data_IF_330410324150
#
_entry.id   IF_330410324150
#
_cell.length_a   1.000
_cell.length_b   1.000
_cell.length_c   1.000
_cell.angle_alpha   90.00
_cell.angle_beta   90.00
_cell.angle_gamma   90.00
#
_symmetry.space_group_name_H-M   'P 1'
#
loop_
_entity.id
_entity.type
_entity.pdbx_description
1 polymer ?
#
# COMPACT_ATOMS: atom_id res chain seq x y z
N UNK A 1 19.68 12.74 36.67
CA UNK A 1 19.68 12.51 35.35
C UNK A 1 20.30 11.11 35.67
N UNK A 2 19.72 10.24 34.24
CA UNK A 2 20.10 8.88 34.47
C UNK A 2 21.35 8.86 33.55
N UNK A 3 22.42 8.06 34.55
CA UNK A 3 23.29 8.03 33.66
C UNK A 3 23.49 7.38 32.55
N UNK A 4 25.01 7.13 31.62
CA UNK A 4 24.83 6.31 30.94
C UNK A 4 24.82 4.93 30.94
N UNK A 5 24.58 4.07 30.25
CA UNK A 5 24.28 2.42 30.82
C UNK A 5 25.78 2.22 31.11
N UNK A 6 25.96 1.28 32.07
CA UNK A 6 27.28 0.94 32.86
C UNK A 6 28.02 -0.01 32.04
N UNK A 7 27.43 -0.54 30.93
CA UNK A 7 28.04 -1.56 29.50
C UNK A 7 27.21 -1.04 28.48
N UNK A 8 28.49 -1.06 27.14
CA UNK A 8 27.82 -1.36 26.04
C UNK A 8 27.83 -2.61 25.19
N UNK A 9 27.11 -2.68 24.29
CA UNK A 9 27.07 -3.69 23.31
C UNK A 9 28.16 -3.76 22.63
N UNK A 10 28.20 -4.78 21.22
CA UNK A 10 29.38 -4.45 19.87
C UNK A 10 28.14 -3.88 18.77
N UNK A 11 29.06 -3.74 17.89
CA UNK A 11 28.12 -3.10 16.70
C UNK A 11 26.84 -3.99 16.23
N UNK A 12 27.51 -5.30 16.41
CA UNK A 12 26.63 -6.83 15.98
C UNK A 12 25.76 -7.06 16.67
N UNK A 13 25.40 -6.46 17.95
CA UNK A 13 24.77 -6.76 19.31
C UNK A 13 23.74 -6.04 19.01
N UNK A 14 24.10 -4.28 18.49
CA UNK A 14 23.20 -3.51 18.60
C UNK A 14 22.36 -3.06 17.77
N UNK A 15 23.33 -2.97 16.44
CA UNK A 15 22.91 -2.17 15.31
C UNK A 15 22.67 -3.16 13.76
N UNK A 16 23.49 -4.56 14.14
CA UNK A 16 23.73 -5.48 13.15
C UNK A 16 22.34 -6.52 13.24
N UNK A 17 21.38 -6.06 14.05
CA UNK A 17 20.65 -7.21 14.17
C UNK A 17 19.18 -5.98 13.75
N UNK A 18 19.32 -4.79 13.13
CA UNK A 18 18.72 -4.17 12.58
C UNK A 18 18.63 -4.00 11.00
N UNK A 19 19.65 -4.63 10.38
CA UNK A 19 20.06 -4.68 8.90
C UNK A 19 19.52 -5.87 8.45
N UNK A 20 18.26 -5.61 7.73
CA UNK A 20 18.25 -6.44 6.43
C UNK A 20 18.49 -6.71 5.27
N UNK A 21 20.02 -7.16 4.99
CA UNK A 21 20.47 -6.60 3.73
C UNK A 21 19.17 -7.96 2.41
N UNK A 22 18.62 -8.31 3.03
CA UNK A 22 17.81 -8.93 2.26
C UNK A 22 16.10 -8.07 1.86
N UNK A 23 16.14 -6.85 2.36
CA UNK A 23 15.49 -5.74 1.95
C UNK A 23 16.12 -4.48 1.29
N UNK A 24 17.19 -4.95 0.75
CA UNK A 24 17.87 -4.24 -0.61
C UNK A 24 16.78 -4.40 -1.67
N UNK A 25 16.49 -3.33 -2.56
CA UNK A 25 15.38 -3.50 -3.57
C UNK A 25 16.32 -2.56 -5.29
N UNK A 26 15.43 -3.91 -6.08
CA UNK A 26 15.72 -3.07 -7.48
C UNK A 26 14.38 -3.41 -7.61
N UNK A 27 13.45 -1.89 -8.22
CA UNK A 27 12.33 -2.60 -8.79
C UNK A 27 12.49 -2.38 -10.09
N UNK A 28 12.35 -3.44 -10.42
CA UNK A 28 12.65 -3.84 -11.67
C UNK A 28 11.71 -3.77 -12.98
N UNK A 29 9.99 -3.44 -12.43
CA UNK A 29 9.03 -3.36 -13.13
C UNK A 29 8.38 -2.24 -12.39
N UNK A 30 8.34 -1.13 -13.37
CA UNK A 30 7.24 -0.53 -12.49
C UNK A 30 6.11 0.41 -13.49
N UNK A 31 4.96 0.30 -12.66
CA UNK A 31 3.60 0.62 -13.39
C UNK A 31 3.05 1.96 -12.52
N UNK A 32 2.38 2.92 -13.11
CA UNK A 32 1.71 3.82 -12.98
C UNK A 32 0.02 4.16 -13.50
N UNK A 33 -0.37 3.96 -12.40
CA UNK A 33 -2.20 3.75 -12.83
C UNK A 33 -2.85 4.93 -12.56
N UNK A 34 -3.31 5.65 -13.36
CA UNK A 34 -4.11 7.07 -13.24
C UNK A 34 -5.61 7.38 -13.51
N UNK A 35 -6.02 7.83 -12.73
CA UNK A 35 -7.57 8.79 -13.53
C UNK A 35 -7.76 10.05 -13.36
N UNK A 36 -9.31 10.12 -13.50
CA UNK A 36 -9.55 11.95 -12.68
C UNK A 36 -10.15 12.19 -11.60
N UNK A 37 -9.66 12.74 -10.80
CA UNK A 37 -9.59 12.54 -9.49
C UNK A 37 -11.42 13.03 -9.53
N UNK A 38 -12.31 12.39 -8.19
CA UNK A 38 -13.16 12.58 -8.37
C UNK A 38 -13.82 13.48 -6.74
N UNK A 39 -14.39 14.58 -7.11
CA UNK A 39 -14.95 15.32 -6.13
C UNK A 39 -15.99 15.21 -5.63
N UNK A 40 -17.28 14.16 -6.06
CA UNK A 40 -18.10 13.50 -5.59
C UNK A 40 -18.20 12.28 -4.34
N UNK A 41 -16.66 12.05 -4.47
CA UNK A 41 -16.66 11.18 -3.15
C UNK A 41 -16.99 9.43 -3.58
N UNK A 42 -17.71 9.28 -4.45
CA UNK A 42 -17.94 7.78 -5.39
C UNK A 42 -16.64 7.05 -5.10
N UNK A 43 -15.79 7.36 -5.64
CA UNK A 43 -13.65 6.91 -5.78
C UNK A 43 -13.34 7.26 -4.55
N UNK A 44 -13.70 7.84 -3.29
CA UNK A 44 -13.22 7.70 -2.43
C UNK A 44 -12.16 7.22 -1.96
N UNK A 45 -10.75 7.61 -1.46
CA UNK A 45 -10.13 6.09 -1.13
C UNK A 45 -9.75 6.14 0.02
N UNK A 46 -10.58 6.72 1.38
CA UNK A 46 -10.86 5.90 2.35
C UNK A 46 -12.31 5.50 2.43
N UNK A 47 -12.87 5.16 1.36
CA UNK A 47 -14.27 4.66 1.60
C UNK A 47 -14.00 2.76 1.37
N UNK A 48 -14.69 1.81 2.33
CA UNK A 48 -14.68 0.34 2.16
C UNK A 48 -14.65 -0.32 0.70
N UNK A 49 -15.68 0.75 0.12
CA UNK A 49 -15.50 -0.02 -1.39
C UNK A 49 -14.83 -0.01 -2.39
N UNK A 50 -13.58 1.10 -1.86
CA UNK A 50 -12.47 0.47 -3.30
C UNK A 50 -11.67 -0.24 -2.48
N UNK A 51 -11.50 -0.94 -1.48
CA UNK A 51 -10.62 -2.01 -0.37
C UNK A 51 -9.58 -1.10 0.48
N UNK A 52 -9.65 -1.77 1.93
CA UNK A 52 -8.56 -0.78 2.74
C UNK A 52 -7.37 -1.47 3.40
N UNK A 53 -6.70 -0.71 3.28
CA UNK A 53 -5.77 -1.69 3.98
C UNK A 53 -5.22 -0.60 5.25
N UNK A 54 -4.19 -1.05 6.56
CA UNK A 54 -3.85 -0.05 7.48
C UNK A 54 -2.72 0.41 7.36
N UNK A 55 -2.69 1.73 7.20
CA UNK A 55 -1.86 2.70 6.56
C UNK A 55 -1.71 3.53 8.42
N UNK A 56 0.00 3.07 8.42
CA UNK A 56 0.50 4.46 10.03
C UNK A 56 0.35 5.93 9.13
N UNK A 57 -0.49 7.10 10.15
CA UNK A 57 -0.33 8.05 9.96
C UNK A 57 -0.21 8.83 11.28
N UNK A 58 0.40 10.01 10.39
CA UNK A 58 0.91 11.36 12.41
C UNK A 58 -0.31 10.71 13.22
N UNK A 59 -1.32 10.63 13.33
CA UNK A 59 -2.50 10.10 13.82
C UNK A 59 -2.61 8.40 14.36
N UNK A 60 -2.12 7.95 14.23
CA UNK A 60 -2.27 6.51 14.47
C UNK A 60 -2.96 6.25 13.04
N UNK A 61 -3.01 4.30 13.45
CA UNK A 61 -3.43 3.78 12.16
C UNK A 61 -4.29 4.38 11.54
N UNK A 62 -4.68 4.81 9.97
CA UNK A 62 -5.94 5.00 9.60
C UNK A 62 -6.26 3.54 8.18
N UNK A 63 -7.19 3.17 7.95
CA UNK A 63 -8.02 2.56 6.76
C UNK A 63 -7.85 3.71 5.37
N UNK A 64 -7.13 3.20 4.84
CA UNK A 64 -6.79 3.59 3.51
C UNK A 64 -6.80 2.62 2.24
N UNK A 65 -7.28 3.51 0.91
CA UNK A 65 -6.83 2.71 0.03
C UNK A 65 -5.46 1.66 -0.49
N UNK A 66 -6.03 0.26 -0.51
CA UNK A 66 -4.35 -0.35 -1.32
C UNK A 66 -4.70 -0.40 -2.55
N UNK A 67 -3.47 -1.21 -3.51
CA UNK A 67 -3.62 -1.85 -4.58
C UNK A 67 -3.80 -2.84 -4.09
N UNK A 68 -3.00 -3.74 -3.31
CA UNK A 68 -2.88 -5.17 -3.01
C UNK A 68 -4.38 -6.35 -2.88
N UNK A 69 -4.31 -7.59 -2.74
CA UNK A 69 -5.24 -8.04 -2.77
C UNK A 69 -5.05 -8.40 -1.00
N UNK A 70 -6.82 -9.03 -0.73
CA UNK A 70 -6.02 -9.47 0.72
C UNK A 70 -5.02 -10.30 1.21
N UNK A 71 -4.53 -11.47 -0.02
CA UNK A 71 -3.40 -12.17 0.92
C UNK A 71 -2.20 -11.30 0.90
N UNK A 72 -2.04 -10.05 0.69
CA UNK A 72 -0.84 -9.22 0.75
C UNK A 72 0.09 -10.04 0.10
N UNK A 73 0.08 -10.49 -1.24
CA UNK A 73 1.25 -11.24 -1.59
C UNK A 73 1.09 -10.73 -3.29
N UNK A 74 -0.40 -10.56 -3.54
CA UNK A 74 -0.78 -10.40 -4.89
C UNK A 74 -1.03 -8.56 -4.89
N UNK A 75 -1.49 -7.96 -6.16
CA UNK A 75 -2.19 -6.93 -7.20
C UNK A 75 -3.54 -7.58 -7.29
N UNK A 76 -4.61 -7.06 -6.77
CA UNK A 76 -5.64 -6.77 -7.13
C UNK A 76 -6.64 -6.51 -8.43
N UNK A 77 -6.96 -7.53 -9.18
CA UNK A 77 -7.79 -7.90 -10.62
C UNK A 77 -8.29 -7.00 -10.77
N UNK A 78 -8.83 -5.61 -9.62
CA UNK A 78 -10.25 -5.00 -10.00
C UNK A 78 -9.69 -3.52 -9.63
N UNK A 79 -8.38 -3.45 -10.08
CA UNK A 79 -7.71 -2.07 -10.01
C UNK A 79 -8.55 -1.15 -10.93
N UNK A 80 -8.24 -1.85 -12.48
CA UNK A 80 -7.88 -1.33 -13.73
C UNK A 80 -9.51 -1.24 -14.33
N UNK A 81 -9.88 -0.07 -15.04
CA UNK A 81 -11.43 -0.38 -15.77
C UNK A 81 -11.44 -1.19 -17.07
N UNK A 82 -10.44 -1.63 -17.24
CA UNK A 82 -11.05 -2.55 -18.09
C UNK A 82 -11.50 -4.11 -17.50
N UNK A 83 -11.57 -4.17 -16.18
CA UNK A 83 -11.99 -5.46 -15.65
C UNK A 83 -13.19 -5.19 -15.27
N UNK A 84 -14.01 -6.32 -15.26
CA UNK A 84 -15.31 -6.94 -15.12
C UNK A 84 -15.66 -5.96 -14.14
N UNK A 85 -14.80 -6.52 -12.80
CA UNK A 85 -15.55 -5.44 -11.50
C UNK A 85 -14.85 -4.79 -10.81
N UNK A 86 -14.73 -3.54 -11.72
CA UNK A 86 -13.38 -2.43 -11.53
C UNK A 86 -13.79 -1.94 -10.14
N UNK A 87 -13.57 -1.79 -9.41
CA UNK A 87 -14.22 -0.90 -8.12
C UNK A 87 -13.74 0.55 -7.88
N UNK A 88 -11.93 0.73 -8.50
CA UNK A 88 -11.39 1.69 -8.52
C UNK A 88 -11.15 2.80 -9.98
N UNK A 89 -11.41 2.26 -11.16
CA UNK A 89 -11.17 2.76 -12.21
C UNK A 89 -10.52 2.85 -12.56
N UNK A 90 -8.62 2.91 -12.50
CA UNK A 90 -7.67 3.25 -12.86
C UNK A 90 -7.09 2.83 -14.38
N UNK A 91 -6.81 4.12 -14.97
CA UNK A 91 -6.15 3.46 -16.41
C UNK A 91 -4.45 2.87 -16.24
N UNK A 92 -4.43 1.92 -16.61
CA UNK A 92 -2.55 1.54 -16.61
C UNK A 92 -1.88 3.22 -18.13
N UNK A 93 -1.00 3.26 -17.39
CA UNK A 93 -0.15 3.93 -18.53
C UNK A 93 0.52 3.65 -19.57
N UNK A 94 0.95 2.42 -19.42
CA UNK A 94 1.31 1.41 -20.41
C UNK A 94 2.51 1.90 -20.20
N UNK A 95 3.86 1.24 -21.37
CA UNK A 95 5.19 1.02 -20.88
C UNK A 95 6.11 2.94 -21.11
N UNK A 96 6.61 2.31 -19.77
CA UNK A 96 7.06 3.84 -19.06
C UNK A 96 8.58 3.61 -19.18
N UNK A 97 9.56 4.44 -19.64
CA UNK A 97 11.11 4.87 -19.57
C UNK A 97 11.48 4.21 -18.27
N UNK A 98 12.59 3.18 -18.62
CA UNK A 98 13.62 2.57 -17.38
C UNK A 98 13.62 3.20 -15.87
N UNK A 99 14.54 4.62 -16.45
CA UNK A 99 14.82 5.66 -15.26
C UNK A 99 13.33 7.14 -15.11
N UNK A 100 12.56 6.44 -15.30
CA UNK A 100 12.08 7.64 -15.13
C UNK A 100 10.89 8.13 -14.26
N UNK A 101 10.35 6.89 -13.14
CA UNK A 101 9.39 7.45 -12.53
C UNK A 101 10.17 7.30 -11.33
N UNK A 102 10.10 8.30 -11.23
CA UNK A 102 10.66 9.23 -9.90
C UNK A 102 9.43 10.02 -8.97
N UNK A 103 9.64 10.13 -7.57
CA UNK A 103 8.94 11.65 -6.79
C UNK A 103 10.08 11.75 -6.24
N UNK A 104 10.15 13.36 -6.10
CA UNK A 104 10.78 13.98 -5.16
C UNK A 104 10.33 14.95 -3.85
N UNK A 105 10.19 14.42 -3.05
CA UNK A 105 10.20 15.54 -1.86
C UNK A 105 10.76 16.85 -1.50
N UNK A 106 9.87 18.07 -1.79
CA UNK A 106 10.42 19.37 -1.76
C UNK A 106 10.52 20.20 -0.78
N UNK A 107 10.86 20.97 0.17
CA UNK A 107 10.81 21.56 1.28
C UNK A 107 11.29 22.43 0.85
N UNK A 108 10.74 23.77 0.88
CA UNK A 108 11.55 25.37 0.80
C UNK A 108 11.53 25.55 2.15
N UNK A 109 12.67 26.02 2.94
CA UNK A 109 12.88 26.43 4.54
C UNK A 109 13.39 28.11 4.32
N UNK A 110 12.58 28.59 5.00
CA UNK A 110 12.94 30.59 5.45
C UNK A 110 13.99 30.60 6.15
N UNK A 111 15.41 31.03 6.09
CA UNK A 111 16.02 30.95 6.68
C UNK A 111 16.26 31.98 7.44
N UNK A 112 16.31 32.24 8.53
CA UNK A 112 16.41 33.94 9.38
C UNK A 112 17.25 34.11 10.47
N UNK A 113 18.84 34.59 9.99
CA UNK A 113 19.55 35.17 11.02
C UNK A 113 19.24 35.95 11.89
N UNK A 114 20.18 36.33 13.14
CA UNK A 114 20.01 37.41 14.03
C UNK A 114 20.65 38.18 13.41
N UNK A 115 20.99 39.43 14.03
CA UNK A 115 21.64 40.47 14.12
C UNK A 115 22.91 40.54 14.91
N UNK A 116 22.94 39.06 15.84
CA UNK A 116 23.60 39.13 16.79
C UNK A 116 24.70 37.85 16.26
N UNK A 117 24.09 37.01 15.22
CA UNK A 117 25.01 35.68 14.73
C UNK A 117 24.61 35.71 13.36
N UNK A 118 25.26 35.58 12.40
CA UNK A 118 25.36 35.35 11.10
C UNK A 118 24.91 34.06 10.59
N UNK A 119 24.84 33.43 11.69
CA UNK A 119 24.81 32.04 11.28
C UNK A 119 23.05 31.84 11.87
N UNK A 120 22.12 30.85 10.61
CA UNK A 120 20.90 30.58 10.97
C UNK A 120 20.16 30.62 12.39
N UNK A 121 19.43 31.28 12.68
CA UNK A 121 18.88 31.05 14.14
C UNK A 121 17.84 30.32 14.36
N UNK A 122 16.65 30.15 13.46
CA UNK A 122 15.60 29.81 12.77
C UNK A 122 15.21 29.67 11.25
N UNK A 123 14.76 28.44 11.14
CA UNK A 123 14.19 27.73 9.76
C UNK A 123 12.80 27.92 9.95
N UNK A 124 12.30 28.08 8.91
CA UNK A 124 10.47 27.85 9.01
C UNK A 124 9.90 27.18 7.38
N UNK A 125 9.26 26.44 8.17
CA UNK A 125 8.88 25.70 6.11
C UNK A 125 8.12 27.12 5.71
N UNK A 126 8.44 27.23 4.38
CA UNK A 126 7.46 27.95 3.61
C UNK A 126 6.29 27.20 2.67
N UNK A 127 7.03 25.96 2.18
CA UNK A 127 6.30 25.43 0.85
C UNK A 127 7.08 23.63 1.03
N UNK A 128 5.77 23.21 0.70
CA UNK A 128 6.00 21.58 0.49
C UNK A 128 5.26 21.20 -0.80
N UNK A 129 6.00 21.34 -1.72
CA UNK A 129 5.97 21.03 -3.33
C UNK A 129 6.60 19.60 -3.58
N UNK A 130 6.01 18.52 -3.15
CA UNK A 130 6.20 17.18 -3.36
C UNK A 130 5.81 17.07 -4.79
N UNK A 131 7.09 16.39 -5.65
CA UNK A 131 6.19 16.04 -7.30
C UNK A 131 6.53 14.78 -7.52
N UNK A 132 5.88 14.39 -8.17
CA UNK A 132 5.85 13.06 -8.95
C UNK A 132 6.23 13.10 -10.76
N UNK A 133 6.95 12.21 -11.03
CA UNK A 133 7.38 12.34 -13.00
C UNK A 133 7.38 10.59 -13.02
N UNK A 134 7.04 10.69 -14.05
CA UNK A 134 6.61 9.78 -14.74
C UNK A 134 6.97 10.10 -16.45
N UNK A 135 7.60 9.16 -17.26
CA UNK A 135 7.62 8.97 -18.97
C UNK A 135 7.31 8.29 -19.59
N UNK A 136 6.06 8.09 -19.90
CA UNK A 136 5.60 7.33 -20.70
C UNK A 136 6.20 6.86 -22.10
N UNK A 137 6.74 6.12 -22.71
CA UNK A 137 6.91 5.80 -24.12
C UNK A 137 5.94 5.19 -24.96
N UNK A 138 5.09 4.48 -24.52
CA UNK A 138 4.21 4.11 -25.21
C UNK A 138 3.44 5.44 -25.80
N UNK A 139 3.34 5.32 -26.63
CA UNK A 139 1.77 6.63 -27.42
C UNK A 139 0.47 5.47 -27.79
N UNK A 140 -0.10 6.02 -26.65
CA UNK A 140 -1.94 5.60 -26.29
C UNK A 140 -2.70 6.52 -26.28
N UNK A 141 -4.14 6.75 -26.79
CA UNK A 141 -5.16 7.95 -26.54
C UNK A 141 -4.84 8.07 -25.16
N UNK A 142 -4.69 7.16 -23.95
CA UNK A 142 -4.45 7.58 -22.86
C UNK A 142 -3.10 8.95 -22.45
N UNK A 143 -2.14 8.78 -23.35
CA UNK A 143 -1.08 9.67 -23.01
C UNK A 143 -1.54 10.81 -23.71
N UNK A 144 -2.16 10.95 -24.84
CA UNK A 144 -2.81 12.13 -25.05
C UNK A 144 -3.64 13.08 -24.93
N UNK A 145 -4.42 12.11 -23.80
CA UNK A 145 -5.50 12.64 -23.09
C UNK A 145 -4.92 13.64 -21.77
N UNK A 146 -4.03 12.89 -21.49
CA UNK A 146 -2.96 13.54 -20.31
C UNK A 146 -2.18 14.65 -20.51
N UNK A 147 -1.67 14.64 -22.03
CA UNK A 147 -0.79 15.73 -22.77
C UNK A 147 -1.59 16.91 -23.20
N UNK A 148 -2.84 16.33 -23.13
CA UNK A 148 -3.88 17.94 -23.79
C UNK A 148 -4.58 18.06 -22.22
N UNK A 149 -4.94 17.65 -21.13
CA UNK A 149 -5.45 17.71 -19.99
C UNK A 149 -7.21 17.62 -20.56
N UNK A 150 -7.30 16.43 -21.37
CA UNK A 150 -8.82 16.32 -21.87
C UNK A 150 -9.31 15.05 -20.61
N UNK A 151 -10.92 15.40 -20.18
CA UNK A 151 -10.97 14.35 -19.32
C UNK A 151 -10.90 12.83 -19.54
N UNK A 152 -10.75 12.02 -18.48
CA UNK A 152 -10.22 10.50 -18.93
C UNK A 152 -11.75 9.64 -19.05
N UNK A 153 -12.22 10.44 -18.74
CA UNK A 153 -13.58 9.66 -19.64
C UNK A 153 -14.05 9.52 -20.82
N UNK A 154 -13.78 7.86 -21.12
CA UNK A 154 -14.50 7.43 -22.63
C UNK A 154 -13.22 7.99 -23.79
N UNK A 155 -12.38 7.62 -22.95
CA UNK A 155 -10.84 7.00 -24.09
C UNK A 155 -11.13 6.14 -25.14
N UNK A 156 -10.87 6.84 -26.31
CA UNK A 156 -10.66 5.57 -27.37
C UNK A 156 -9.92 4.60 -27.45
N UNK A 157 -10.48 3.24 -27.28
CA UNK A 157 -9.25 1.92 -27.42
C UNK A 157 -8.13 2.72 -28.63
N UNK A 158 -6.91 1.89 -28.01
CA UNK A 158 -5.91 1.49 -28.92
C UNK A 158 -6.18 1.44 -30.39
N UNK A 159 -5.49 2.10 -31.18
CA UNK A 159 -5.94 1.28 -32.81
C UNK A 159 -7.23 1.40 -33.20
N UNK A 160 -8.31 2.61 -32.56
CA UNK A 160 -9.15 2.81 -33.04
C UNK A 160 -9.39 3.78 -34.36
N UNK A 161 -9.85 3.27 -35.70
CA UNK A 161 -9.80 3.54 -36.79
C UNK A 161 -10.07 5.30 -37.03
N UNK A 162 -9.17 5.94 -37.58
CA UNK A 162 -9.19 7.20 -37.97
C UNK A 162 -9.01 8.07 -36.87
N UNK A 163 -8.43 7.45 -35.38
CA UNK A 163 -8.06 8.35 -34.30
C UNK A 163 -7.23 9.51 -34.26
N UNK A 164 -7.82 10.36 -33.99
CA UNK A 164 -7.37 11.89 -33.68
C UNK A 164 -7.52 12.84 -32.63
N UNK A 165 -6.51 13.51 -31.51
CA UNK A 165 -7.00 14.11 -30.95
C UNK A 165 -6.35 15.83 -30.86
N UNK A 166 -7.32 16.82 -30.65
CA UNK A 166 -6.67 18.00 -31.13
C UNK A 166 -6.67 18.82 -29.36
N UNK A 167 -5.80 19.45 -29.32
CA UNK A 167 -5.54 20.51 -28.51
C UNK A 167 -6.48 21.38 -28.17
N UNK A 168 -6.86 22.03 -27.23
CA UNK A 168 -7.66 23.10 -27.42
C UNK A 168 -6.77 24.49 -27.26
N UNK A 169 -7.17 25.67 -27.30
CA UNK A 169 -6.62 26.97 -27.64
C UNK A 169 -6.24 27.01 -26.00
N UNK A 170 -6.75 26.35 -24.84
CA UNK A 170 -6.08 27.14 -23.51
C UNK A 170 -6.07 25.38 -22.86
N UNK A 171 -4.66 25.00 -22.67
CA UNK A 171 -5.20 23.79 -21.32
C UNK A 171 -5.50 24.66 -20.02
N UNK A 172 -6.20 23.81 -19.30
CA UNK A 172 -6.99 23.87 -18.05
C UNK A 172 -6.60 22.45 -17.38
N UNK A 173 -5.50 22.47 -16.20
CA UNK A 173 -4.95 21.15 -15.34
C UNK A 173 -5.86 20.87 -14.73
N UNK A 174 -6.13 19.54 -15.04
CA UNK A 174 -7.17 18.49 -13.66
C UNK A 174 -6.65 17.88 -13.25
N UNK A 175 -7.09 17.70 -11.72
CA UNK A 175 -6.37 16.92 -10.62
C UNK A 175 -7.17 15.80 -10.80
N UNK A 176 -6.01 14.54 -10.40
CA UNK A 176 -5.67 13.39 -10.79
C UNK A 176 -5.69 12.51 -9.64
N UNK A 177 -5.92 11.11 -9.87
CA UNK A 177 -5.80 10.09 -8.72
C UNK A 177 -4.37 9.56 -9.42
N UNK A 178 -2.78 9.20 -8.73
CA UNK A 178 -2.32 8.23 -9.52
C UNK A 178 -1.41 7.31 -8.46
N UNK A 179 -1.16 5.70 -8.96
CA UNK A 179 -1.10 4.95 -8.16
C UNK A 179 0.31 4.29 -8.84
N UNK A 180 1.37 4.60 -8.10
CA UNK A 180 2.60 3.94 -8.67
C UNK A 180 3.15 2.60 -7.90
N UNK A 181 3.11 1.68 -8.85
CA UNK A 181 3.79 0.56 -8.33
C UNK A 181 4.92 -0.09 -8.88
N UNK A 182 6.17 -0.51 -8.05
CA UNK A 182 7.25 -1.10 -7.68
C UNK A 182 7.19 -2.85 -7.82
N UNK A 183 7.67 -3.48 -8.74
CA UNK A 183 7.50 -4.64 -8.37
C UNK A 183 9.47 -5.22 -8.43
N UNK A 184 10.05 -5.81 -7.62
CA UNK A 184 10.58 -6.68 -7.26
C UNK A 184 10.86 -7.90 -7.29
N UNK A 185 10.51 -8.49 -8.55
CA UNK A 185 10.01 -9.99 -8.89
C UNK A 185 8.12 -9.90 -8.26
N UNK A 186 8.01 -11.49 -8.06
CA UNK A 186 6.57 -11.51 -7.12
C UNK A 186 6.83 -11.27 -5.87
N UNK A 187 8.23 -11.48 -5.24
CA UNK A 187 8.22 -11.40 -3.74
C UNK A 187 8.75 -10.10 -3.06
N UNK A 188 8.55 -9.14 -4.05
CA UNK A 188 8.37 -7.87 -3.48
C UNK A 188 7.39 -6.92 -4.11
N UNK A 189 6.54 -6.15 -3.49
CA UNK A 189 5.60 -5.38 -3.98
C UNK A 189 5.75 -4.11 -3.65
N UNK A 190 5.57 -3.04 -3.94
CA UNK A 190 5.52 -1.34 -3.51
C UNK A 190 4.47 -1.01 -3.95
N UNK A 191 3.39 0.16 -3.48
CA UNK A 191 2.95 1.12 -4.11
C UNK A 191 3.00 2.43 -3.44
N UNK A 192 2.97 3.38 -4.36
CA UNK A 192 2.97 4.62 -3.95
C UNK A 192 1.58 5.16 -4.49
N UNK A 193 0.57 5.89 -3.17
CA UNK A 193 -0.82 6.68 -3.69
C UNK A 193 -0.87 8.00 -3.22
N UNK A 194 -1.25 8.35 -4.43
CA UNK A 194 -0.96 10.20 -4.51
C UNK A 194 -2.43 10.10 -5.10
N UNK A 195 -3.36 10.48 -3.55
CA UNK A 195 -5.04 10.47 -3.72
C UNK A 195 -5.25 11.75 -4.77
N UNK A 196 -4.22 12.62 -5.03
CA UNK A 196 -5.05 14.04 -5.09
C UNK A 196 -3.19 14.62 -6.15
N UNK A 197 -3.35 15.02 -7.48
CA UNK A 197 -2.00 15.29 -8.19
C UNK A 197 -3.11 16.28 -8.96
N UNK A 198 -1.54 17.30 -9.46
CA UNK A 198 -2.03 18.08 -10.52
C UNK A 198 -1.27 18.68 -11.85
N UNK A 199 -1.12 18.77 -13.11
CA UNK A 199 0.04 18.93 -13.84
C UNK A 199 0.84 20.35 -13.24
N UNK A 200 2.43 19.80 -12.97
CA UNK A 200 2.93 20.92 -12.89
C UNK A 200 3.97 21.17 -14.16
N UNK A 201 4.52 20.40 -14.84
CA UNK A 201 5.02 20.53 -16.21
C UNK A 201 5.14 19.26 -16.69
N UNK A 202 4.80 19.91 -18.42
CA UNK A 202 5.01 18.64 -19.52
C UNK A 202 5.90 18.66 -20.38
N UNK A 203 7.11 17.59 -20.37
CA UNK A 203 8.51 17.34 -20.74
C UNK A 203 8.31 17.69 -22.44
N UNK A 204 9.36 17.85 -23.31
CA UNK A 204 9.41 17.74 -24.76
C UNK A 204 9.26 16.69 -25.11
N UNK A 205 8.47 16.79 -26.18
CA UNK A 205 8.45 15.41 -27.18
C UNK A 205 9.29 15.78 -28.14
N UNK A 206 10.02 14.66 -28.91
CA UNK A 206 10.65 14.90 -29.54
C UNK A 206 10.60 13.20 -30.60
N UNK A 207 10.76 14.03 -31.71
CA UNK A 207 10.22 12.95 -32.91
C UNK A 207 11.63 12.48 -33.68
N UNK A 208 12.54 12.04 -32.50
CA UNK A 208 14.15 11.38 -33.18
C UNK A 208 14.68 10.29 -33.39
N UNK A 209 14.80 10.15 -34.28
CA UNK A 209 15.46 8.30 -34.81
C UNK A 209 16.04 7.67 -33.84
N UNK A 210 16.89 8.35 -33.07
CA UNK A 210 17.52 7.63 -32.01
C UNK A 210 17.15 7.44 -30.89
N UNK A 211 15.93 8.01 -30.49
CA UNK A 211 15.43 8.19 -29.07
C UNK A 211 13.58 7.44 -29.32
N UNK A 212 13.59 6.34 -28.88
CA UNK A 212 11.99 6.49 -28.92
C UNK A 212 11.50 7.92 -28.43
N UNK A 213 10.28 8.11 -29.22
CA UNK A 213 9.04 8.78 -28.26
C UNK A 213 8.64 9.08 -27.72
N UNK A 214 8.95 10.09 -26.61
CA UNK A 214 9.07 9.80 -25.22
C UNK A 214 8.40 11.41 -24.57
N UNK A 215 7.44 11.48 -23.67
CA UNK A 215 6.68 12.54 -23.11
C UNK A 215 7.12 12.75 -21.46
N UNK A 216 7.74 13.15 -20.82
CA UNK A 216 8.13 13.50 -19.45
C UNK A 216 6.22 14.31 -18.63
N UNK A 217 5.82 13.44 -18.26
CA UNK A 217 4.52 14.27 -17.44
C UNK A 217 4.92 14.60 -15.77
N UNK A 218 5.04 15.80 -14.98
CA UNK A 218 5.49 15.98 -13.78
C UNK A 218 4.26 16.48 -13.37
N UNK A 219 3.96 16.01 -11.95
CA UNK A 219 2.73 16.52 -11.30
C UNK A 219 3.32 17.02 -9.82
N UNK A 220 2.54 18.08 -9.43
CA UNK A 220 2.49 18.22 -8.27
C UNK A 220 1.45 17.60 -6.93
N UNK A 221 1.85 17.41 -6.33
CA UNK A 221 0.70 16.56 -4.95
C UNK A 221 0.07 17.48 -4.11
N UNK A 222 -1.06 17.49 -4.21
CA UNK A 222 -1.71 17.90 -3.33
C UNK A 222 -2.54 17.08 -2.52
N UNK A 223 -2.83 18.05 -1.44
CA UNK A 223 -3.93 17.45 -0.04
C UNK A 223 -4.89 16.96 -0.43
N UNK A 224 -5.14 15.67 0.05
CA UNK A 224 -6.80 15.63 -0.34
C UNK A 224 -7.87 15.18 0.67
N UNK A 225 -8.74 16.26 0.13
CA UNK A 225 -9.36 16.54 1.77
C UNK A 225 -10.52 15.46 2.03
N UNK A 226 -10.28 13.77 1.88
CA UNK A 226 -11.26 13.04 1.99
C UNK A 226 -10.38 12.27 2.65
N UNK A 227 -9.40 11.69 2.39
CA UNK A 227 -8.02 10.69 3.09
C UNK A 227 -7.02 11.67 4.35
N UNK A 228 -7.47 12.67 3.78
CA UNK A 228 -6.44 13.94 4.77
C UNK A 228 -4.86 13.71 4.59
N UNK A 229 -4.60 12.72 3.26
CA UNK A 229 -3.05 12.46 3.61
C UNK A 229 -2.66 13.37 1.82
N UNK A 230 -1.68 13.17 1.41
CA UNK A 230 -0.99 13.72 0.13
C UNK A 230 -0.03 12.50 -0.58
N UNK A 231 0.01 11.46 0.72
CA UNK A 231 0.67 10.19 0.20
C UNK A 231 0.82 8.90 0.80
N UNK A 232 0.41 7.84 0.54
CA UNK A 232 1.19 7.05 1.41
C UNK A 232 2.05 5.70 0.32
N UNK A 233 2.14 4.95 1.46
CA UNK A 233 3.11 3.91 0.74
C UNK A 233 2.42 2.45 1.12
N UNK A 234 2.57 1.66 0.61
CA UNK A 234 1.29 0.00 1.09
C UNK A 234 2.74 -0.98 0.15
N UNK A 235 2.85 -1.64 0.87
CA UNK A 235 3.95 -3.00 0.70
C UNK A 235 3.30 -4.29 1.00
N UNK A 236 3.72 -5.14 0.03
CA UNK A 236 3.04 -6.42 0.12
C UNK A 236 4.08 -7.29 -0.10
N UNK A 237 4.15 -8.44 -0.58
CA UNK A 237 4.69 -9.95 -1.22
C UNK A 237 5.44 -10.06 -0.50
N UNK A 238 5.91 -11.66 -0.60
CA UNK A 238 6.45 -12.90 0.11
C UNK A 238 7.55 -12.23 1.00
N UNK A 239 8.62 -11.93 0.34
CA UNK A 239 9.33 -11.65 0.82
C UNK A 239 9.27 -10.27 2.04
N UNK A 240 8.61 -9.47 1.67
CA UNK A 240 7.83 -8.06 2.49
C UNK A 240 7.40 -9.04 3.83
N UNK A 241 7.01 -9.89 3.76
CA UNK A 241 5.56 -10.05 4.71
C UNK A 241 6.93 -11.56 5.40
N UNK A 242 7.86 -12.18 4.63
CA UNK A 242 8.80 -12.98 5.39
C UNK A 242 9.92 -12.06 6.04
N UNK A 243 9.76 -11.11 5.79
CA UNK A 243 11.37 -9.95 6.31
C UNK A 243 10.17 -9.81 7.39
N UNK A 244 9.36 -9.53 7.77
CA UNK A 244 9.05 -9.40 9.32
C UNK A 244 9.22 -10.34 10.31
N UNK A 245 9.94 -10.12 11.31
CA UNK A 245 10.26 -10.04 12.55
C UNK A 245 9.11 -10.42 13.49
N UNK A 246 7.94 -11.04 12.72
CA UNK A 246 6.44 -11.27 13.61
C UNK A 246 6.63 -12.47 14.26
N UNK A 247 7.16 -12.31 15.21
CA UNK A 247 7.40 -13.59 16.87
C UNK A 247 6.11 -14.10 16.49
N UNK A 248 5.55 -15.36 16.15
CA UNK A 248 4.34 -15.82 17.09
C UNK A 248 3.68 -15.69 18.09
N UNK A 249 4.47 -15.17 19.38
CA UNK A 249 4.39 -14.35 20.96
C UNK A 249 4.06 -13.12 20.49
N UNK A 250 4.38 -12.35 19.97
CA UNK A 250 4.14 -10.85 19.87
C UNK A 250 3.40 -10.79 18.85
N UNK A 251 3.23 -10.85 17.78
CA UNK A 251 1.98 -10.59 16.41
C UNK A 251 0.62 -10.88 16.91
N UNK A 252 -0.08 -9.63 16.51
CA UNK A 252 -1.61 -9.99 16.73
C UNK A 252 -2.45 -10.67 15.43
N UNK A 253 -3.36 -11.75 15.65
CA UNK A 253 -3.51 -12.73 14.47
C UNK A 253 -4.56 -11.59 13.92
N UNK A 254 -4.65 -11.92 13.14
CA UNK A 254 -5.48 -10.76 11.36
C UNK A 254 -6.55 -11.73 11.67
N UNK A 255 -7.65 -11.65 11.69
CA UNK A 255 -8.90 -12.49 11.55
C UNK A 255 -10.05 -11.58 10.63
N UNK A 256 -10.26 -12.60 9.45
CA UNK A 256 -10.90 -12.18 7.96
C UNK A 256 -12.31 -13.17 8.31
N UNK A 257 -13.86 -12.65 8.25
CA UNK A 257 -14.79 -12.96 8.27
C UNK A 257 -15.05 -13.62 7.18
N UNK A 258 -15.10 -14.93 6.68
CA UNK A 258 -15.44 -15.55 5.10
C UNK A 258 -16.93 -15.86 5.35
N UNK A 259 -17.72 -15.97 4.25
CA UNK A 259 -19.31 -16.30 3.89
C UNK A 259 -19.35 -18.16 4.10
N UNK A 260 -20.76 -18.08 4.75
CA UNK A 260 -20.65 -19.52 5.28
C UNK A 260 -20.56 -19.67 7.27
N UNK A 261 -20.50 -18.61 7.74
CA UNK A 261 -19.96 -18.56 9.03
C UNK A 261 -18.91 -18.97 9.43
N UNK A 262 -17.69 -18.85 8.85
CA UNK A 262 -16.06 -19.23 8.90
C UNK A 262 -15.66 -17.76 9.35
N UNK A 263 -14.55 -18.03 9.73
CA UNK A 263 -13.23 -16.83 9.79
C UNK A 263 -11.75 -17.55 9.38
N UNK A 264 -10.86 -17.13 8.48
CA UNK A 264 -9.68 -17.02 8.48
C UNK A 264 -8.97 -16.25 9.31
N UNK A 265 -7.56 -17.03 10.03
CA UNK A 265 -7.14 -16.42 11.32
C UNK A 265 -5.68 -16.72 10.46
N UNK A 266 -5.31 -15.18 10.23
CA UNK A 266 -3.85 -15.41 9.97
C UNK A 266 -2.66 -14.50 10.69
N UNK A 267 -1.45 -15.71 11.25
CA UNK A 267 -0.83 -15.33 11.99
C UNK A 267 0.45 -15.88 11.46
N UNK A 268 2.33 -15.01 12.26
CA UNK A 268 2.86 -16.01 11.85
C UNK A 268 3.38 -16.98 11.96
N UNK A 269 4.13 -18.08 10.91
CA UNK A 269 4.51 -19.61 11.11
C UNK A 269 5.29 -19.70 12.69
N UNK A 270 5.26 -19.91 13.75
CA UNK A 270 6.20 -20.35 15.01
C UNK A 270 7.53 -20.94 14.34
N UNK A 271 8.53 -20.35 14.29
CA UNK A 271 9.89 -21.16 13.78
C UNK A 271 10.47 -21.60 14.21
N UNK A 272 9.89 -21.78 16.17
CA UNK A 272 10.58 -22.43 17.13
C UNK A 272 9.84 -23.44 17.60
N UNK A 273 8.70 -23.90 17.08
CA UNK A 273 7.74 -25.01 17.22
C UNK A 273 7.83 -26.03 16.21
N UNK A 274 8.47 -27.57 16.19
CA UNK A 274 8.96 -28.41 15.58
C UNK A 274 7.10 -29.30 14.80
N UNK A 275 7.00 -29.14 13.69
CA UNK A 275 5.94 -29.59 13.12
C UNK A 275 4.43 -28.93 14.08
N UNK A 276 3.77 -28.04 14.23
CA UNK A 276 3.32 -27.18 15.09
C UNK A 276 1.92 -27.50 14.87
N UNK A 277 1.18 -28.21 15.43
CA UNK A 277 -0.53 -28.19 15.37
C UNK A 277 -1.11 -26.87 16.20
N UNK A 278 -2.31 -26.52 15.73
CA UNK A 278 -2.99 -25.20 15.99
C UNK A 278 -4.36 -25.63 16.64
N UNK A 279 -4.61 -24.70 18.11
CA UNK A 279 -6.02 -24.77 18.09
C UNK A 279 -5.67 -23.39 18.31
N UNK A 280 -7.39 -23.24 18.37
CA UNK A 280 -7.96 -22.03 18.09
C UNK A 280 -9.00 -21.18 19.24
N UNK A 281 -8.67 -20.31 20.37
CA UNK A 281 -10.12 -20.25 21.03
C UNK A 281 -10.49 -18.79 20.88
N UNK A 282 -12.00 -18.39 21.22
CA UNK A 282 -12.88 -17.41 20.53
C UNK A 282 -13.24 -17.53 22.00
N UNK A 283 -13.14 -15.17 22.25
CA UNK A 283 -14.00 -14.86 23.62
C UNK A 283 -15.19 -13.94 22.74
N UNK A 284 -16.36 -14.20 22.66
CA UNK A 284 -17.92 -13.68 22.68
C UNK A 284 -17.83 -12.04 23.62
N UNK A 285 -17.54 -11.66 24.48
CA UNK A 285 -17.57 -10.43 24.93
C UNK A 285 -16.27 -10.16 25.84
N UNK A 286 -15.97 -8.70 25.73
CA UNK A 286 -14.98 -8.46 26.40
C UNK A 286 -14.61 -8.88 28.02
N UNK A 287 -13.64 -9.36 28.37
CA UNK A 287 -13.04 -9.75 29.74
C UNK A 287 -13.51 -11.46 29.74
N UNK A 288 -15.13 -11.48 28.99
CA UNK A 288 -15.39 -12.82 28.89
C UNK A 288 -14.06 -14.51 29.09
N UNK A 289 -14.52 -15.11 29.44
CA UNK A 289 -14.15 -16.61 28.79
C UNK A 289 -13.42 -17.15 27.58
N UNK A 290 -12.39 -17.58 27.41
CA UNK A 290 -12.07 -17.87 26.24
C UNK A 290 -12.95 -19.35 26.03
N UNK A 291 -13.54 -19.74 24.83
CA UNK A 291 -14.27 -21.03 24.25
C UNK A 291 -13.58 -21.85 23.21
N UNK A 292 -13.59 -22.74 22.87
CA UNK A 292 -12.58 -23.22 21.94
C UNK A 292 -13.29 -23.40 20.73
N UNK A 293 -12.69 -23.25 19.55
CA UNK A 293 -13.31 -23.08 18.29
C UNK A 293 -13.06 -24.31 17.39
N UNK A 294 -13.66 -24.81 16.52
CA UNK A 294 -13.68 -25.91 15.37
C UNK A 294 -13.01 -25.56 14.10
N UNK A 295 -11.83 -25.39 14.23
CA UNK A 295 -10.59 -25.98 13.13
C UNK A 295 -11.15 -26.51 11.77
N UNK A 296 -11.83 -25.71 10.64
CA UNK A 296 -12.98 -26.52 9.53
C UNK A 296 -11.45 -27.16 8.42
N UNK A 297 -10.35 -26.69 8.23
CA UNK A 297 -9.44 -27.11 7.26
C UNK A 297 -7.90 -27.27 7.53
N UNK A 298 -7.23 -27.69 7.06
CA UNK A 298 -5.67 -28.25 7.41
C UNK A 298 -5.08 -26.93 7.07
N UNK A 299 -4.40 -26.84 7.73
CA UNK A 299 -3.31 -25.02 8.12
C UNK A 299 -2.90 -25.05 6.86
N UNK A 300 -2.71 -24.06 6.15
CA UNK A 300 -1.87 -23.53 4.99
C UNK A 300 -0.85 -22.86 5.67
N UNK A 301 0.35 -22.93 5.10
CA UNK A 301 1.31 -21.97 5.05
C UNK A 301 1.94 -21.07 3.97
N UNK A 302 1.77 -20.16 4.04
CA UNK A 302 2.64 -19.55 2.90
C UNK A 302 3.10 -18.03 3.14
N UNK A 303 4.73 -17.64 2.83
CA UNK A 303 5.36 -16.31 3.08
C UNK A 303 5.77 -15.94 4.22
N UNK A 304 6.21 -17.09 4.96
CA UNK A 304 6.19 -17.19 6.89
C UNK A 304 5.05 -16.82 7.55
N UNK A 305 3.40 -16.98 7.36
CA UNK A 305 2.81 -17.05 7.54
C UNK A 305 1.65 -18.31 7.46
N UNK A 306 1.11 -18.81 8.59
CA UNK A 306 -0.20 -19.83 8.89
C UNK A 306 -1.46 -19.24 8.65
N UNK A 307 -2.55 -19.85 7.68
CA UNK A 307 -3.71 -19.46 7.82
C UNK A 307 -4.64 -20.81 8.41
N UNK A 308 -5.48 -20.33 9.46
CA UNK A 308 -6.15 -21.64 10.13
C UNK A 308 -7.73 -20.87 9.87
N UNK A 309 -8.45 -21.64 9.32
CA UNK A 309 -10.19 -21.91 9.61
C UNK A 309 -10.78 -22.15 10.32
N UNK A 310 -11.60 -21.22 10.95
CA UNK A 310 -12.67 -21.74 12.12
C UNK A 310 -13.78 -21.83 11.75
N UNK A 311 -14.61 -22.52 12.03
CA UNK A 311 -16.79 -22.43 11.53
C UNK A 311 -17.15 -22.97 12.27
N UNK A 312 -18.49 -22.82 12.29
CA UNK A 312 -19.73 -22.63 13.29
C UNK A 312 -19.87 -21.08 14.12
N UNK A 313 -19.94 -20.39 13.24
CA UNK A 313 -19.54 -18.81 13.83
C UNK A 313 -21.24 -18.73 14.26
N UNK A 314 -21.71 -17.62 15.15
CA UNK A 314 -23.05 -17.56 14.90
C UNK A 314 -23.28 -16.31 14.04
N UNK A 315 -24.12 -16.45 13.09
CA UNK A 315 -24.59 -15.06 12.14
C UNK A 315 -24.66 -13.61 12.78
N UNK A 316 -24.07 -12.85 12.59
CA UNK A 316 -24.17 -11.42 12.38
C UNK A 316 -23.48 -11.03 14.28
N UNK A 317 -22.53 -12.12 14.62
CA UNK A 317 -22.49 -12.09 15.91
C UNK A 317 -20.99 -11.02 16.08
N UNK A 318 -20.62 -10.13 17.02
CA UNK A 318 -19.39 -9.57 17.03
C UNK A 318 -18.49 -10.45 18.80
N UNK A 319 -17.77 -10.72 18.27
CA UNK A 319 -16.40 -11.62 18.89
C UNK A 319 -15.27 -10.71 19.19
N UNK A 320 -14.87 -10.73 20.82
CA UNK A 320 -14.36 -9.93 21.22
C UNK A 320 -12.63 -10.12 20.84
N UNK A 321 -12.66 -11.04 20.58
CA UNK A 321 -11.17 -11.77 20.41
C UNK A 321 -10.75 -13.34 19.64
N UNK A 322 -10.15 -13.44 19.09
CA UNK A 322 -9.50 -14.86 18.81
C UNK A 322 -7.92 -14.99 20.00
N UNK A 323 -7.64 -16.34 20.07
CA UNK A 323 -6.18 -16.84 20.72
C UNK A 323 -5.70 -18.08 19.65
N UNK A 324 -4.79 -18.17 19.23
CA UNK A 324 -4.17 -19.65 18.47
C UNK A 324 -2.93 -19.87 19.61
N UNK A 325 -2.99 -20.98 19.65
CA UNK A 325 -1.94 -21.79 20.63
C UNK A 325 -1.29 -22.66 19.27
N UNK A 326 -0.03 -22.68 19.28
CA UNK A 326 1.15 -23.62 18.64
C UNK A 326 1.08 -24.89 19.40
N UNK A 327 1.03 -26.02 18.91
CA UNK A 327 1.75 -27.06 19.92
C UNK A 327 2.62 -27.92 19.39
N UNK A 328 3.68 -28.08 19.35
CA UNK A 328 4.59 -29.02 18.74
C UNK A 328 5.07 -29.91 19.46
N UNK A 329 6.15 -30.78 19.02
CA UNK A 329 6.54 -31.85 20.17
C UNK A 329 7.72 -31.53 20.80
N UNK A 330 8.23 -29.99 20.25
CA UNK A 330 9.74 -29.59 21.44
C UNK A 330 9.11 -28.22 22.65
N UNK A 331 7.72 -27.73 22.28
CA UNK A 331 6.85 -26.80 22.59
C UNK A 331 5.67 -26.40 22.36
N UNK A 332 4.99 -25.94 23.64
CA UNK A 332 3.98 -24.98 23.80
C UNK A 332 3.67 -23.65 23.24
N UNK A 333 2.94 -22.71 22.74
CA UNK A 333 3.13 -21.61 22.17
C UNK A 333 2.05 -20.79 22.35
N UNK A 334 1.33 -19.73 23.10
CA UNK A 334 0.27 -19.01 22.84
C UNK A 334 0.15 -17.56 22.57
N UNK A 335 0.13 -17.15 21.41
CA UNK A 335 0.09 -15.85 20.80
C UNK A 335 -0.68 -15.03 21.13
N UNK A 336 -1.16 -13.75 21.23
CA UNK A 336 -1.37 -12.87 21.31
C UNK A 336 -3.12 -12.91 20.83
N UNK A 337 -3.92 -12.37 21.72
CA UNK A 337 -5.22 -11.83 21.05
C UNK A 337 -5.40 -10.90 20.31
N UNK A 338 -6.42 -11.43 18.97
CA UNK A 338 -6.69 -10.65 17.76
C UNK A 338 -7.58 -9.52 18.18
N UNK A 339 -7.82 -8.37 17.43
CA UNK A 339 -8.83 -7.49 17.22
C UNK A 339 -10.34 -8.26 17.51
N UNK A 340 -11.54 -7.27 17.80
CA UNK A 340 -12.25 -8.37 17.71
C UNK A 340 -13.25 -7.95 16.12
N UNK A 341 -13.92 -9.01 15.73
CA UNK A 341 -14.31 -8.99 14.00
C UNK A 341 -16.30 -9.44 14.31
N UNK A 342 -16.37 -9.53 13.11
CA UNK A 342 -17.91 -9.33 13.07
C UNK A 342 -18.30 -10.72 12.03
N UNK A 343 -18.83 -11.72 12.34
CA UNK A 343 -18.95 -12.53 11.76
C UNK A 343 -19.86 -12.60 10.52
N UNK A 344 -20.16 -13.58 9.03
CA UNK A 344 -20.72 -12.64 8.30
C UNK A 344 -21.13 -14.15 7.51
N UNK A 345 -22.94 -14.31 7.63
CA UNK A 345 -23.40 -15.03 7.03
C UNK A 345 -23.78 -15.80 5.21
N UNK A 346 -23.40 -14.30 4.77
CA UNK A 346 -23.31 -14.50 3.06
C UNK A 346 -22.27 -13.47 2.66
#
# INVERSE_FOLDING_TARGET
MAGLPATGGTWAQVLEQDLNPLNVRYWQITHGLIRDYDPTGVFNLASPAVGLGTVQTASGPAQLFTPFAADNVSIREDLLVTSPNSAVNLYDLGLLKEDATDWTPDQTLQQTPSAQFVRTVRNVLTKLDDKVNFTPIESNPLIDYLKFELPLTGIPALGTPGYGVARGNTDAPRERTLVLIGIDTDANLVARVFPRIITDKKGKNELARKNPDSSELTYEVLPDPFTRQTMWVCRAGSAWLGAGNLNFETAVPAVTPVTGLKANIVFPTPIDVTAPQYSVAIQQAAGGAFAPATVSDTPSVSGGFTTVTIDSLTASTQYNAVQVTATGSNATVTGPVSAPFTSTDS
#
